data_IF_605418023324
#
_entry.id   IF_605418023324
#
_cell.length_a   1.000
_cell.length_b   1.000
_cell.length_c   1.000
_cell.angle_alpha   90.00
_cell.angle_beta   90.00
_cell.angle_gamma   90.00
#
_symmetry.space_group_name_H-M   'P 1'
#
loop_
_entity.id
_entity.type
_entity.pdbx_description
1 polymer ?
#
# COMPACT_ATOMS: atom_id res chain seq x y z
N UNK A 1 -23.61 35.52 2.95
CA UNK A 1 -24.55 36.06 3.06
C UNK A 1 -24.98 36.24 1.24
N UNK A 2 -25.66 35.24 1.05
CA UNK A 2 -26.48 35.92 -0.41
C UNK A 2 -25.70 36.19 -1.81
N UNK A 3 -25.59 34.82 -2.80
CA UNK A 3 -25.83 35.43 -4.21
C UNK A 3 -25.42 33.76 -5.13
N UNK A 4 -25.98 32.83 -4.63
CA UNK A 4 -25.98 31.31 -6.14
C UNK A 4 -27.51 30.80 -5.35
N UNK A 5 -27.92 31.25 -4.72
CA UNK A 5 -29.50 30.76 -4.66
C UNK A 5 -30.22 30.89 -6.32
N UNK A 6 -30.49 30.45 -7.01
CA UNK A 6 -30.81 30.42 -8.36
C UNK A 6 -32.22 31.09 -8.35
N UNK A 7 -32.55 32.48 -8.25
CA UNK A 7 -33.93 32.77 -7.88
C UNK A 7 -34.80 32.31 -8.93
N UNK A 8 -35.87 32.57 -8.36
CA UNK A 8 -37.28 31.92 -8.99
C UNK A 8 -37.23 32.22 -10.66
N UNK A 9 -37.20 33.63 -10.66
CA UNK A 9 -36.84 34.70 -12.13
C UNK A 9 -35.67 34.59 -13.01
N UNK A 10 -34.32 33.88 -12.61
CA UNK A 10 -33.47 34.03 -13.18
C UNK A 10 -33.36 33.76 -14.36
N UNK A 11 -33.22 34.13 -15.79
CA UNK A 11 -32.81 33.61 -17.06
C UNK A 11 -32.58 32.56 -17.78
N UNK A 12 -31.89 31.54 -16.06
CA UNK A 12 -31.37 29.94 -16.28
C UNK A 12 -32.69 29.19 -16.32
N UNK A 13 -34.00 29.53 -15.55
CA UNK A 13 -35.33 28.90 -15.64
C UNK A 13 -36.07 29.32 -16.65
N UNK A 14 -35.95 30.90 -17.66
CA UNK A 14 -36.82 31.03 -18.56
C UNK A 14 -36.17 30.44 -19.64
N UNK A 15 -34.78 30.48 -19.73
CA UNK A 15 -34.19 29.45 -20.66
C UNK A 15 -34.58 28.41 -21.03
N UNK A 16 -34.68 27.10 -19.40
CA UNK A 16 -35.12 25.80 -19.56
C UNK A 16 -36.49 25.57 -20.16
N UNK A 17 -37.48 26.99 -19.97
CA UNK A 17 -38.90 26.72 -20.63
C UNK A 17 -39.04 27.36 -22.07
N UNK A 18 -38.01 28.30 -22.33
CA UNK A 18 -38.08 28.24 -23.79
C UNK A 18 -37.05 27.21 -24.65
N UNK A 19 -36.34 26.72 -24.19
CA UNK A 19 -35.75 25.90 -24.72
C UNK A 19 -36.43 24.54 -25.32
N UNK A 20 -36.70 24.04 -26.48
CA UNK A 20 -37.75 23.40 -27.32
C UNK A 20 -37.28 22.30 -26.58
N UNK A 21 -38.28 21.72 -25.30
CA UNK A 21 -38.08 20.28 -24.74
C UNK A 21 -38.01 19.09 -26.23
N UNK A 22 -37.31 18.48 -26.52
CA UNK A 22 -37.47 17.51 -27.74
C UNK A 22 -38.23 16.65 -27.44
N UNK A 23 -39.29 16.59 -28.35
CA UNK A 23 -40.19 15.75 -28.00
C UNK A 23 -40.26 14.11 -28.28
N UNK A 24 -40.18 14.47 -26.48
CA UNK A 24 -39.63 12.86 -26.08
C UNK A 24 -40.99 11.35 -26.06
N UNK A 25 -42.02 12.12 -27.02
CA UNK A 25 -43.03 11.19 -27.51
C UNK A 25 -42.64 10.63 -28.41
N UNK A 26 -41.81 10.71 -29.62
CA UNK A 26 -41.29 10.27 -30.89
C UNK A 26 -39.89 9.13 -30.45
N UNK A 27 -39.02 9.70 -30.01
CA UNK A 27 -37.57 8.98 -29.51
C UNK A 27 -37.67 7.19 -29.45
N UNK A 28 -37.50 6.94 -30.43
CA UNK A 28 -37.10 5.46 -30.26
C UNK A 28 -37.19 4.53 -28.69
N UNK A 29 -37.37 3.18 -28.21
CA UNK A 29 -36.29 2.86 -27.18
C UNK A 29 -35.12 2.71 -27.00
N UNK A 30 -34.29 2.57 -28.40
CA UNK A 30 -33.12 2.76 -28.54
C UNK A 30 -32.43 3.82 -27.71
N UNK A 31 -33.03 4.97 -28.28
CA UNK A 31 -32.43 6.45 -28.29
C UNK A 31 -32.69 6.94 -27.04
N UNK A 32 -33.93 6.10 -26.29
CA UNK A 32 -33.69 6.90 -24.69
C UNK A 32 -32.86 6.22 -23.78
N UNK A 33 -32.61 5.25 -24.12
CA UNK A 33 -31.44 3.85 -23.61
C UNK A 33 -30.13 4.59 -24.01
N UNK A 34 -29.72 5.40 -25.19
CA UNK A 34 -28.15 5.68 -25.53
C UNK A 34 -28.24 6.79 -24.34
N UNK A 35 -29.31 7.37 -24.51
CA UNK A 35 -29.44 8.99 -23.69
C UNK A 35 -29.42 8.26 -22.10
N UNK A 36 -30.25 8.27 -21.71
CA UNK A 36 -29.90 7.95 -19.95
C UNK A 36 -28.69 7.17 -20.06
N UNK A 37 -28.06 6.10 -20.65
CA UNK A 37 -26.92 5.72 -20.51
C UNK A 37 -25.53 6.71 -20.22
N UNK A 38 -25.45 7.56 -21.29
CA UNK A 38 -24.67 8.85 -21.35
C UNK A 38 -25.34 9.83 -19.83
N UNK A 39 -26.15 10.15 -19.52
CA UNK A 39 -26.46 10.60 -18.43
C UNK A 39 -25.90 9.82 -16.75
N UNK A 40 -26.29 8.53 -16.73
CA UNK A 40 -25.82 7.97 -15.93
C UNK A 40 -24.18 8.15 -15.80
N UNK A 41 -23.58 8.05 -16.90
CA UNK A 41 -22.06 7.92 -17.03
C UNK A 41 -21.37 9.43 -16.63
N UNK A 42 -22.19 10.42 -17.12
CA UNK A 42 -21.70 11.80 -17.05
C UNK A 42 -22.40 11.91 -15.38
N UNK A 43 -23.15 11.73 -14.82
CA UNK A 43 -23.36 12.06 -12.90
C UNK A 43 -22.40 10.63 -12.54
N UNK A 44 -22.06 9.57 -12.62
CA UNK A 44 -20.93 8.89 -12.31
C UNK A 44 -19.69 9.85 -12.63
N UNK A 45 -19.25 10.12 -13.08
CA UNK A 45 -17.95 11.06 -13.51
C UNK A 45 -17.92 11.86 -12.56
N UNK A 46 -19.16 12.84 -12.58
CA UNK A 46 -19.45 14.21 -11.94
C UNK A 46 -19.34 13.91 -9.94
N UNK A 47 -20.12 12.51 -9.81
CA UNK A 47 -19.64 12.32 -8.20
C UNK A 47 -18.67 11.64 -7.97
N UNK A 48 -17.68 11.58 -8.87
CA UNK A 48 -16.32 11.15 -8.49
C UNK A 48 -15.58 12.05 -8.37
N UNK A 49 -15.15 11.56 -6.87
CA UNK A 49 -14.62 12.63 -6.36
C UNK A 49 -13.17 12.06 -6.85
N UNK A 50 -12.21 13.64 -7.78
CA UNK A 50 -11.13 13.67 -8.53
C UNK A 50 -9.55 13.73 -7.50
N UNK A 51 -8.75 12.71 -7.96
CA UNK A 51 -7.38 12.11 -7.05
C UNK A 51 -6.92 13.46 -6.34
N UNK A 52 -6.57 13.64 -5.88
CA UNK A 52 -5.17 14.57 -5.34
C UNK A 52 -4.01 15.03 -6.54
N UNK A 53 -3.99 14.16 -7.62
CA UNK A 53 -2.93 14.21 -8.55
C UNK A 53 -3.72 14.80 -9.43
N UNK A 54 -4.90 14.07 -9.87
CA UNK A 54 -5.14 14.69 -11.11
C UNK A 54 -5.65 16.15 -11.13
N UNK A 55 -5.96 16.72 -9.39
CA UNK A 55 -6.56 18.09 -9.51
C UNK A 55 -5.02 18.61 -9.65
N UNK A 56 -3.98 18.20 -8.95
CA UNK A 56 -2.94 18.87 -9.15
C UNK A 56 -2.23 19.07 -10.59
N UNK A 57 -2.49 18.25 -11.40
CA UNK A 57 -1.94 18.25 -12.76
C UNK A 57 -3.01 19.32 -14.03
N UNK A 58 -4.15 19.23 -13.22
CA UNK A 58 -5.29 20.28 -13.96
C UNK A 58 -4.76 21.78 -12.93
N UNK A 59 -4.51 21.76 -12.10
CA UNK A 59 -3.58 23.54 -11.80
C UNK A 59 -2.53 23.78 -12.26
N UNK A 60 -1.64 22.48 -12.62
CA UNK A 60 -0.36 22.96 -12.94
C UNK A 60 -0.62 23.39 -14.35
N UNK A 61 -1.16 23.01 -15.33
CA UNK A 61 -1.59 23.03 -16.70
C UNK A 61 -2.39 24.04 -16.66
N UNK A 62 -3.34 24.75 -15.89
CA UNK A 62 -4.16 26.28 -16.01
C UNK A 62 -3.04 26.78 -15.24
N UNK A 63 -2.17 26.75 -14.53
CA UNK A 63 -0.76 27.96 -14.37
C UNK A 63 0.16 27.68 -15.36
N UNK A 64 0.22 27.18 -16.03
CA UNK A 64 1.11 27.08 -17.48
C UNK A 64 0.88 27.82 -18.15
N UNK A 65 -0.60 27.41 -18.48
CA UNK A 65 -1.49 28.40 -19.27
C UNK A 65 -1.78 29.78 -19.02
N UNK A 66 -2.00 29.88 -18.24
CA UNK A 66 -1.96 31.43 -17.11
C UNK A 66 -0.94 32.50 -18.04
N UNK A 67 -0.66 33.53 -18.94
CA UNK A 67 0.20 34.56 -18.86
C UNK A 67 0.06 35.05 -17.86
N UNK A 68 0.96 34.85 -17.03
CA UNK A 68 1.24 35.77 -15.92
C UNK A 68 1.17 37.35 -16.30
N UNK A 69 1.43 38.12 -17.77
CA UNK A 69 1.50 39.50 -18.37
C UNK A 69 -0.04 39.79 -18.74
N UNK A 70 -0.36 38.37 -19.02
CA UNK A 70 -1.82 38.66 -19.41
C UNK A 70 -3.43 39.18 -18.26
N UNK A 71 -2.96 38.64 -16.95
CA UNK A 71 -3.63 38.51 -15.76
C UNK A 71 -3.30 39.62 -15.33
N UNK A 72 -2.35 40.60 -15.85
CA UNK A 72 -1.76 41.71 -15.10
C UNK A 72 -2.12 43.35 -15.63
N UNK A 73 -2.12 42.72 -17.17
CA UNK A 73 -2.33 43.97 -18.28
C UNK A 73 -3.80 44.05 -18.15
N UNK A 74 -5.11 42.84 -17.75
CA UNK A 74 -6.31 43.03 -17.69
C UNK A 74 -6.43 43.99 -16.45
N UNK A 75 -6.00 43.92 -15.55
CA UNK A 75 -5.61 45.02 -14.54
C UNK A 75 -5.24 46.59 -14.54
N UNK A 76 -6.20 46.80 -15.60
CA UNK A 76 -5.35 48.72 -16.16
C UNK A 76 -5.67 49.63 -14.85
N UNK A 77 -4.29 50.30 -14.25
CA UNK A 77 -4.76 51.21 -13.49
C UNK A 77 -3.66 51.40 -12.55
N UNK A 78 -3.07 50.06 -11.78
CA UNK A 78 -2.16 50.09 -10.68
C UNK A 78 -0.88 49.52 -10.79
N UNK A 79 0.30 49.54 -10.22
CA UNK A 79 1.20 49.36 -10.27
C UNK A 79 1.12 47.59 -10.13
N UNK A 80 2.01 46.89 -10.74
CA UNK A 80 2.08 45.29 -10.90
C UNK A 80 1.81 44.72 -9.60
N UNK A 81 0.99 44.12 -9.49
CA UNK A 81 0.88 43.51 -7.79
C UNK A 81 1.65 42.59 -7.37
N UNK A 82 2.29 42.03 -8.52
CA UNK A 82 3.21 41.13 -8.22
C UNK A 82 4.76 42.13 -7.89
N UNK A 83 5.77 41.88 -6.35
CA UNK A 83 6.81 43.00 -6.27
C UNK A 83 8.07 42.57 -7.26
N UNK A 84 8.31 40.90 -7.94
CA UNK A 84 8.73 40.74 -8.41
C UNK A 84 8.64 41.60 -9.70
N UNK A 85 7.37 41.41 -10.37
CA UNK A 85 7.38 42.45 -11.76
C UNK A 85 7.66 44.12 -11.86
N UNK A 86 7.38 44.34 -10.66
CA UNK A 86 7.62 46.12 -10.23
C UNK A 86 8.97 45.83 -10.47
N UNK A 87 9.62 44.58 -9.61
CA UNK A 87 11.38 45.43 -9.47
C UNK A 87 12.16 45.01 -10.76
N UNK A 88 11.20 43.88 -11.82
CA UNK A 88 12.00 43.54 -13.09
C UNK A 88 11.41 45.02 -14.04
N UNK A 89 10.71 45.63 -13.79
CA UNK A 89 10.70 46.75 -14.55
C UNK A 89 11.51 47.74 -14.15
N UNK A 90 11.48 48.14 -12.83
CA UNK A 90 12.42 49.11 -11.97
C UNK A 90 13.94 48.81 -12.70
N UNK A 91 14.51 47.47 -13.31
CA UNK A 91 15.36 47.04 -13.51
C UNK A 91 15.90 46.99 -14.69
N UNK A 92 14.69 47.74 -16.07
CA UNK A 92 14.94 48.00 -16.65
C UNK A 92 13.98 46.75 -17.59
N UNK A 93 13.43 45.88 -17.43
CA UNK A 93 12.94 44.98 -18.21
C UNK A 93 11.61 45.15 -18.93
N UNK A 94 11.33 45.35 -20.23
CA UNK A 94 10.20 45.72 -21.01
C UNK A 94 9.68 44.41 -21.39
N UNK A 95 8.10 44.27 -21.48
CA UNK A 95 7.61 42.98 -21.86
C UNK A 95 7.98 42.89 -23.66
N UNK A 96 9.63 41.51 -23.87
CA UNK A 96 9.34 41.27 -24.82
C UNK A 96 11.01 42.04 -25.51
N UNK A 97 11.86 42.74 -24.36
CA UNK A 97 12.83 43.10 -24.62
C UNK A 97 14.05 42.44 -23.63
N UNK A 98 15.44 42.20 -23.73
CA UNK A 98 16.88 41.88 -22.84
C UNK A 98 16.65 42.80 -21.41
N UNK A 99 17.13 42.33 -20.44
CA UNK A 99 17.49 42.71 -19.70
C UNK A 99 18.93 43.38 -19.67
N UNK A 100 19.01 44.38 -19.71
CA UNK A 100 20.38 45.53 -19.71
C UNK A 100 20.47 46.64 -20.09
N UNK A 101 21.47 47.53 -20.55
CA UNK A 101 21.81 48.70 -21.96
C UNK A 101 21.96 47.79 -22.91
N UNK A 102 21.29 48.09 -24.00
CA UNK A 102 21.43 48.24 -25.57
C UNK A 102 23.17 48.84 -25.51
N UNK A 103 24.29 48.23 -25.91
CA UNK A 103 25.42 48.78 -26.83
C UNK A 103 24.97 49.06 -27.71
N UNK A 104 25.06 50.18 -28.11
CA UNK A 104 25.06 50.67 -29.47
C UNK A 104 26.23 50.06 -30.63
N UNK A 105 26.52 49.98 -31.54
CA UNK A 105 27.27 49.18 -32.67
C UNK A 105 28.21 50.53 -32.44
N UNK A 106 29.03 50.19 -32.01
CA UNK A 106 30.20 51.74 -32.58
C UNK A 106 30.57 51.52 -34.12
N UNK A 107 30.35 52.60 -34.77
CA UNK A 107 30.78 52.61 -36.26
C UNK A 107 32.08 52.56 -36.02
N UNK A 108 33.11 51.78 -36.89
CA UNK A 108 34.54 51.15 -37.81
C UNK A 108 35.25 52.48 -37.85
N UNK A 109 36.61 53.14 -37.47
CA UNK A 109 37.13 53.98 -38.26
C UNK A 109 38.06 53.21 -39.16
N UNK A 110 38.55 54.33 -40.02
CA UNK A 110 39.07 54.03 -41.10
C UNK A 110 40.41 53.46 -41.15
N UNK A 111 40.94 52.40 -42.32
CA UNK A 111 42.20 52.11 -43.16
C UNK A 111 42.92 53.29 -42.53
N UNK A 112 43.89 52.67 -41.83
CA UNK A 112 45.28 52.38 -42.58
C UNK A 112 46.68 51.83 -41.34
N UNK A 113 47.27 51.28 -42.20
CA UNK A 113 48.78 50.70 -41.72
C UNK A 113 49.32 49.67 -40.97
N UNK A 114 49.49 48.69 -41.68
CA UNK A 114 50.73 47.80 -41.49
C UNK A 114 50.93 46.43 -40.56
N UNK A 115 51.36 45.50 -41.05
CA UNK A 115 51.55 44.02 -40.54
C UNK A 115 53.05 44.17 -39.61
N UNK A 116 53.12 43.53 -38.55
CA UNK A 116 53.83 41.81 -38.60
C UNK A 116 53.71 41.05 -37.10
N UNK A 117 52.71 40.09 -37.47
CA UNK A 117 52.98 39.00 -36.55
C UNK A 117 53.75 38.25 -35.43
N UNK A 118 53.12 38.11 -34.40
CA UNK A 118 53.07 36.60 -33.84
C UNK A 118 52.70 36.15 -32.72
N UNK A 119 51.84 35.08 -32.58
CA UNK A 119 51.30 34.01 -31.83
C UNK A 119 51.25 33.95 -30.05
N UNK A 120 49.85 34.29 -30.16
CA UNK A 120 49.38 33.82 -28.86
C UNK A 120 47.77 33.50 -29.18
N UNK A 121 47.47 32.04 -29.13
CA UNK A 121 45.54 31.85 -29.15
C UNK A 121 45.31 32.19 -27.56
N UNK A 122 44.81 33.41 -28.01
CA UNK A 122 44.00 34.03 -26.84
C UNK A 122 42.80 33.40 -26.23
N UNK A 123 42.22 33.17 -25.22
CA UNK A 123 40.85 32.77 -25.13
C UNK A 123 39.39 33.72 -26.01
N UNK A 124 38.98 32.69 -26.26
CA UNK A 124 37.92 33.65 -27.38
C UNK A 124 36.87 34.26 -26.26
N UNK A 125 37.43 35.81 -26.64
CA UNK A 125 36.43 36.76 -25.97
C UNK A 125 34.86 36.51 -26.38
N UNK A 126 33.99 35.73 -25.30
CA UNK A 126 32.93 35.79 -25.24
C UNK A 126 32.59 37.21 -25.31
N UNK A 127 32.00 37.59 -26.63
CA UNK A 127 31.70 38.35 -26.74
C UNK A 127 30.01 38.77 -25.80
N UNK A 128 30.24 39.75 -24.93
CA UNK A 128 29.27 40.09 -23.59
C UNK A 128 27.58 41.05 -24.09
N UNK A 129 27.03 40.07 -25.23
CA UNK A 129 26.04 40.12 -25.78
C UNK A 129 25.16 39.75 -24.88
N UNK A 130 23.86 40.36 -24.06
CA UNK A 130 23.08 39.86 -23.23
C UNK A 130 22.48 38.48 -24.25
N UNK A 131 22.32 37.47 -23.37
CA UNK A 131 21.66 36.20 -23.71
C UNK A 131 20.21 36.70 -23.98
N UNK A 132 20.22 36.50 -25.40
CA UNK A 132 18.63 36.94 -25.77
C UNK A 132 18.23 35.28 -26.07
N UNK A 133 18.75 34.35 -25.96
CA UNK A 133 18.03 32.97 -26.06
C UNK A 133 18.12 31.96 -24.48
N UNK A 134 17.05 31.93 -24.04
CA UNK A 134 16.58 31.30 -23.00
C UNK A 134 18.07 30.37 -22.52
N UNK A 135 18.63 30.47 -21.48
CA UNK A 135 19.82 29.27 -20.93
C UNK A 135 18.80 28.22 -21.74
N UNK A 136 19.62 26.99 -21.65
CA UNK A 136 19.35 25.58 -22.36
C UNK A 136 19.27 24.77 -21.21
N UNK A 137 17.38 24.60 -20.98
CA UNK A 137 16.76 24.10 -19.94
C UNK A 137 17.47 22.34 -19.91
N UNK A 138 18.26 22.21 -19.28
CA UNK A 138 18.13 20.68 -19.02
C UNK A 138 17.53 20.12 -18.25
N UNK A 139 16.61 19.83 -19.10
CA UNK A 139 15.19 18.77 -18.82
C UNK A 139 15.79 17.62 -17.88
N UNK A 140 15.74 17.52 -16.78
CA UNK A 140 15.45 16.21 -15.92
C UNK A 140 14.60 15.67 -16.02
N UNK A 141 14.98 14.49 -17.11
CA UNK A 141 14.58 13.38 -17.14
C UNK A 141 13.56 13.13 -15.62
N UNK A 142 12.39 12.96 -15.98
CA UNK A 142 11.16 12.99 -14.81
C UNK A 142 11.52 11.81 -13.93
N UNK A 143 10.58 11.38 -13.29
CA UNK A 143 10.16 9.80 -12.64
C UNK A 143 9.75 9.13 -13.88
N UNK A 144 10.71 8.49 -14.76
CA UNK A 144 10.36 7.16 -15.68
C UNK A 144 9.60 6.26 -14.11
N UNK A 145 8.32 5.61 -15.04
CA UNK A 145 7.35 4.87 -13.60
C UNK A 145 7.99 3.83 -12.65
N UNK A 146 7.32 3.87 -11.89
CA UNK A 146 7.70 2.59 -11.09
C UNK A 146 7.78 1.46 -11.32
N UNK A 147 9.28 0.89 -11.51
CA UNK A 147 9.83 -0.26 -11.96
C UNK A 147 11.02 0.02 -12.81
N UNK A 148 11.46 1.17 -13.59
CA UNK A 148 12.49 1.45 -14.60
C UNK A 148 13.51 2.17 -13.88
N UNK A 149 14.25 1.86 -12.81
CA UNK A 149 15.19 2.22 -12.18
C UNK A 149 15.44 3.67 -11.70
N UNK A 150 16.65 3.83 -10.68
CA UNK A 150 16.42 5.17 -10.30
C UNK A 150 16.77 6.42 -10.81
N UNK A 151 16.71 7.44 -10.46
CA UNK A 151 16.89 8.88 -11.69
C UNK A 151 18.56 8.90 -12.20
N UNK A 152 18.76 9.13 -13.05
CA UNK A 152 19.81 9.69 -14.05
C UNK A 152 20.62 10.39 -12.58
N UNK A 153 21.92 10.40 -12.04
CA UNK A 153 22.32 11.06 -11.04
C UNK A 153 22.98 12.15 -12.07
N UNK A 154 22.76 13.85 -11.35
CA UNK A 154 23.10 15.25 -12.16
C UNK A 154 24.84 14.52 -12.73
N UNK A 155 24.64 15.01 -13.96
CA UNK A 155 26.21 14.89 -14.93
C UNK A 155 27.09 15.76 -13.15
N UNK A 156 28.20 14.76 -13.44
CA UNK A 156 28.90 15.40 -12.29
C UNK A 156 29.74 16.50 -12.62
N UNK A 157 30.04 17.96 -11.74
CA UNK A 157 30.61 18.56 -12.23
C UNK A 157 31.92 18.17 -11.54
N UNK A 158 32.75 18.19 -12.75
CA UNK A 158 34.28 17.61 -12.65
C UNK A 158 34.78 18.31 -11.90
N UNK A 159 35.28 17.12 -10.56
CA UNK A 159 36.00 17.23 -9.54
C UNK A 159 36.36 16.83 -8.42
N UNK A 160 35.35 16.00 -7.63
CA UNK A 160 35.23 15.53 -6.21
C UNK A 160 35.21 14.03 -6.32
N UNK A 161 36.57 13.85 -6.22
CA UNK A 161 36.76 12.14 -5.96
C UNK A 161 35.96 11.54 -4.69
N UNK A 162 35.90 12.63 -3.78
CA UNK A 162 35.10 11.87 -2.87
C UNK A 162 33.96 11.98 -2.67
N UNK A 163 32.99 12.92 -3.49
CA UNK A 163 31.60 12.36 -3.83
C UNK A 163 31.22 11.03 -4.67
N UNK A 164 32.49 10.49 -5.19
CA UNK A 164 32.10 9.40 -5.78
C UNK A 164 32.49 7.36 -4.91
N UNK A 165 33.42 8.12 -3.91
CA UNK A 165 33.43 6.87 -2.62
C UNK A 165 32.45 6.93 -1.78
N UNK A 166 31.98 7.86 -1.09
CA UNK A 166 30.62 7.64 -0.50
C UNK A 166 29.48 7.53 -0.91
N UNK A 167 29.00 7.57 -2.65
CA UNK A 167 28.12 7.09 -3.21
C UNK A 167 28.01 6.08 -3.65
N UNK A 168 29.47 5.08 -3.61
CA UNK A 168 29.74 3.65 -3.38
C UNK A 168 29.56 2.59 -2.47
N UNK A 169 29.46 3.43 -1.22
CA UNK A 169 29.03 3.29 -0.55
C UNK A 169 27.79 2.84 0.07
N UNK A 170 27.04 3.79 0.23
CA UNK A 170 25.59 4.08 0.11
C UNK A 170 25.01 2.98 -0.56
N UNK A 171 25.32 3.45 -2.05
CA UNK A 171 24.61 2.24 -3.04
C UNK A 171 24.93 1.00 -2.58
N UNK A 172 26.00 0.50 -1.82
CA UNK A 172 26.14 -0.65 -1.66
C UNK A 172 25.43 -0.80 -0.34
N UNK A 173 25.19 -0.48 0.60
CA UNK A 173 24.22 -0.42 1.98
C UNK A 173 22.54 -0.33 0.75
N UNK A 174 22.45 0.25 0.06
CA UNK A 174 21.32 0.31 -0.15
C UNK A 174 20.89 -1.32 -1.24
N UNK A 175 21.74 -1.64 -1.44
CA UNK A 175 21.77 -3.33 -2.26
C UNK A 175 21.76 -4.08 -1.05
N UNK A 176 22.49 -4.17 -0.01
CA UNK A 176 22.28 -4.98 0.73
C UNK A 176 20.52 -4.83 1.47
N UNK A 177 20.21 -3.58 2.06
CA UNK A 177 18.91 -3.72 2.30
C UNK A 177 17.95 -3.90 1.46
N UNK A 178 17.94 -3.87 -0.39
CA UNK A 178 17.27 -4.53 -0.98
C UNK A 178 17.15 -5.54 -0.94
N UNK A 179 18.33 -6.30 -1.21
CA UNK A 179 18.78 -7.85 -0.75
C UNK A 179 18.04 -8.74 0.29
N UNK A 180 18.13 -8.09 1.63
CA UNK A 180 17.56 -8.49 2.42
C UNK A 180 15.98 -8.02 2.47
N UNK A 181 15.09 -6.85 1.85
CA UNK A 181 13.89 -6.79 1.90
C UNK A 181 13.63 -8.00 0.67
N UNK A 182 14.21 -8.72 -0.07
CA UNK A 182 13.96 -9.45 -1.06
C UNK A 182 14.10 -10.98 -0.42
N UNK A 183 14.97 -11.11 0.56
CA UNK A 183 15.27 -12.17 1.08
C UNK A 183 14.11 -12.81 2.12
N UNK A 184 13.77 -11.56 3.33
CA UNK A 184 12.57 -11.54 3.76
C UNK A 184 11.36 -11.60 2.69
N UNK A 185 10.71 -11.06 1.96
CA UNK A 185 9.60 -11.15 1.03
C UNK A 185 9.71 -12.67 0.52
N UNK A 186 10.71 -13.40 -0.10
CA UNK A 186 10.68 -15.16 -0.46
C UNK A 186 10.25 -15.72 0.69
N UNK A 187 10.75 -15.47 2.21
CA UNK A 187 10.53 -16.07 3.56
C UNK A 187 8.99 -16.23 3.53
N UNK A 188 8.44 -15.19 3.99
CA UNK A 188 7.31 -13.98 4.47
C UNK A 188 6.64 -15.17 3.22
N UNK A 189 6.41 -15.52 1.40
CA UNK A 189 5.73 -15.96 1.07
C UNK A 189 6.28 -17.61 0.65
N UNK A 190 7.15 -18.47 1.23
CA UNK A 190 7.20 -19.23 1.63
C UNK A 190 6.72 -19.95 2.51
N UNK A 191 6.75 -19.00 3.85
CA UNK A 191 5.70 -19.86 4.98
C UNK A 191 4.91 -19.36 4.69
N UNK A 192 3.89 -18.46 3.90
CA UNK A 192 2.31 -19.04 3.39
C UNK A 192 1.90 -19.93 2.91
N UNK A 193 2.76 -20.39 1.76
CA UNK A 193 2.87 -21.72 1.00
C UNK A 193 3.10 -22.74 1.45
N UNK A 194 4.05 -22.83 2.76
CA UNK A 194 3.88 -23.95 3.73
C UNK A 194 2.94 -24.31 4.41
N UNK A 195 2.39 -23.10 5.34
CA UNK A 195 0.94 -23.00 5.82
C UNK A 195 -0.10 -23.58 5.48
N UNK A 196 -0.33 -23.23 4.06
CA UNK A 196 -1.46 -23.32 3.14
C UNK A 196 -1.20 -25.39 2.67
N UNK A 197 -0.41 -25.42 2.82
CA UNK A 197 0.35 -26.87 2.44
C UNK A 197 -0.19 -27.68 3.70
N UNK A 198 0.37 -27.36 4.66
CA UNK A 198 0.08 -27.74 6.34
C UNK A 198 -0.91 -28.00 6.50
N UNK A 199 -1.60 -26.60 6.06
CA UNK A 199 -3.17 -26.92 6.40
C UNK A 199 -3.88 -28.07 5.56
N UNK A 200 -3.47 -28.02 4.03
CA UNK A 200 -3.92 -29.62 3.67
C UNK A 200 -3.64 -30.54 3.94
N UNK A 201 -2.13 -30.99 4.49
CA UNK A 201 -1.45 -32.23 4.82
C UNK A 201 -2.61 -32.82 5.70
N UNK A 202 -2.62 -31.62 7.11
CA UNK A 202 -3.39 -31.86 8.42
C UNK A 202 -4.64 -32.14 8.25
N UNK A 203 -5.66 -31.98 7.38
CA UNK A 203 -6.97 -32.22 7.13
C UNK A 203 -6.80 -33.56 6.32
N UNK A 204 -5.69 -34.08 5.53
CA UNK A 204 -5.61 -35.40 4.93
C UNK A 204 -5.41 -36.65 5.77
N UNK A 205 -4.20 -35.71 7.11
CA UNK A 205 -3.85 -36.95 8.04
C UNK A 205 -5.45 -37.04 9.09
N UNK A 206 -6.05 -36.04 9.29
CA UNK A 206 -7.42 -36.08 10.06
C UNK A 206 -8.33 -37.51 9.69
N UNK A 207 -8.21 -37.11 7.94
CA UNK A 207 -9.10 -38.35 7.88
C UNK A 207 -8.77 -39.17 7.87
N UNK A 208 -7.59 -39.74 7.70
CA UNK A 208 -6.70 -41.66 7.63
C UNK A 208 -6.81 -41.68 9.40
N UNK A 209 -6.21 -40.85 9.81
CA UNK A 209 -6.66 -40.85 11.18
C UNK A 209 -7.83 -41.46 11.89
N UNK A 210 -8.98 -40.95 11.78
CA UNK A 210 -10.13 -41.59 11.70
C UNK A 210 -10.57 -42.47 11.41
N UNK A 211 -9.97 -42.84 9.47
CA UNK A 211 -10.36 -44.08 8.86
C UNK A 211 -9.56 -45.45 10.08
N UNK A 212 -8.45 -45.32 10.14
CA UNK A 212 -7.62 -45.98 11.04
C UNK A 212 -7.80 -45.84 12.74
N UNK A 213 -9.36 -45.47 13.24
CA UNK A 213 -9.09 -45.31 14.60
C UNK A 213 -8.70 -44.37 15.85
N UNK A 214 -7.57 -43.53 15.18
CA UNK A 214 -6.98 -42.57 15.96
C UNK A 214 -7.45 -41.24 16.34
N UNK A 215 -7.55 -41.41 17.94
CA UNK A 215 -8.48 -40.45 18.17
C UNK A 215 -7.64 -39.00 18.01
N UNK A 216 -6.40 -39.02 18.91
CA UNK A 216 -5.61 -37.77 18.90
C UNK A 216 -4.49 -37.92 18.55
N UNK A 217 -3.45 -37.09 17.36
CA UNK A 217 -2.57 -37.06 17.06
C UNK A 217 -1.28 -36.12 17.32
N UNK A 218 -0.83 -35.71 18.38
CA UNK A 218 -0.05 -34.54 18.29
C UNK A 218 0.49 -33.48 16.89
N UNK A 219 0.45 -34.53 15.79
CA UNK A 219 0.99 -33.74 14.54
C UNK A 219 0.05 -32.74 13.88
N UNK A 220 -1.30 -33.28 15.06
CA UNK A 220 -2.75 -32.26 14.30
C UNK A 220 -2.51 -31.16 15.07
N UNK A 221 -1.81 -30.51 15.84
CA UNK A 221 -1.92 -29.33 16.57
C UNK A 221 -1.06 -28.41 16.22
N UNK A 222 -1.96 -26.96 15.85
CA UNK A 222 -1.89 -25.80 14.95
C UNK A 222 -1.61 -24.40 15.99
N UNK A 223 0.16 -24.20 16.28
CA UNK A 223 0.23 -23.09 17.13
C UNK A 223 -0.71 -21.31 16.69
N UNK A 224 -1.02 -21.47 15.74
CA UNK A 224 -1.83 -20.33 15.34
C UNK A 224 -3.56 -20.74 15.19
N UNK A 225 -3.68 -21.83 15.59
CA UNK A 225 -5.22 -22.04 15.72
C UNK A 225 -5.44 -22.29 17.13
N UNK A 226 -5.84 -21.98 18.45
CA UNK A 226 -5.83 -21.86 19.79
C UNK A 226 -6.72 -23.03 20.22
N UNK A 227 -8.16 -23.18 18.86
CA UNK A 227 -8.90 -24.65 18.91
C UNK A 227 -8.55 -25.40 18.52
N UNK A 228 -7.46 -25.61 18.17
CA UNK A 228 -6.67 -27.28 17.81
C UNK A 228 -5.96 -27.95 18.89
N UNK A 229 -6.12 -27.18 19.81
CA UNK A 229 -5.21 -27.27 21.28
C UNK A 229 -6.08 -28.18 21.77
N UNK A 230 -6.75 -29.51 22.16
CA UNK A 230 -7.43 -30.16 23.67
C UNK A 230 -6.79 -29.12 24.85
N UNK A 231 -8.41 -28.61 25.67
CA UNK A 231 -8.32 -28.13 26.70
C UNK A 231 -7.29 -28.14 27.69
N UNK A 232 -7.43 -29.71 27.54
CA UNK A 232 -6.61 -30.71 28.72
C UNK A 232 -4.83 -30.53 28.65
N UNK A 233 -4.82 -30.34 27.58
CA UNK A 233 -3.48 -30.43 27.01
C UNK A 233 -2.72 -29.05 26.50
N UNK A 234 -3.87 -28.08 26.63
CA UNK A 234 -3.54 -26.52 26.69
C UNK A 234 -3.13 -26.17 28.14
N UNK A 235 -3.84 -26.57 29.19
CA UNK A 235 -3.36 -26.37 30.46
C UNK A 235 -2.90 -26.92 31.25
N UNK A 236 -1.87 -28.42 30.31
CA UNK A 236 -0.74 -28.83 30.57
C UNK A 236 0.75 -28.34 30.01
N UNK A 237 0.39 -27.37 28.83
CA UNK A 237 1.44 -26.55 28.14
C UNK A 237 1.13 -25.73 28.90
N UNK A 238 0.42 -24.57 29.22
CA UNK A 238 0.91 -23.49 29.75
C UNK A 238 0.97 -23.68 31.37
N UNK A 239 0.67 -24.51 32.07
CA UNK A 239 1.24 -24.91 33.55
C UNK A 239 2.87 -25.21 33.29
N UNK A 240 3.44 -24.27 34.07
CA UNK A 240 5.17 -23.85 34.53
C UNK A 240 5.52 -25.28 35.06
N UNK A 241 6.97 -26.14 34.75
CA UNK A 241 6.72 -26.81 35.56
C UNK A 241 7.23 -26.22 37.05
N UNK A 242 6.09 -26.43 38.32
CA UNK A 242 6.27 -25.75 39.31
C UNK A 242 7.99 -25.79 39.95
N UNK A 243 8.50 -24.43 39.68
CA UNK A 243 9.69 -23.86 40.19
C UNK A 243 10.45 -23.16 39.46
N UNK A 244 9.77 -22.94 37.88
CA UNK A 244 10.79 -21.93 36.54
C UNK A 244 9.87 -20.77 36.68
N UNK A 245 10.41 -19.78 37.36
CA UNK A 245 9.91 -18.21 36.92
C UNK A 245 11.05 -17.82 36.06
N UNK A 246 10.57 -17.75 34.99
CA UNK A 246 10.97 -17.16 33.55
C UNK A 246 9.87 -16.34 32.59
N UNK A 247 9.56 -15.71 33.33
CA UNK A 247 8.93 -14.50 33.00
C UNK A 247 9.14 -14.26 31.87
N UNK A 248 8.94 -15.21 30.57
CA UNK A 248 9.29 -14.32 29.10
C UNK A 248 9.26 -15.34 28.26
N UNK A 249 8.11 -16.11 27.60
CA UNK A 249 8.12 -16.47 26.86
C UNK A 249 6.66 -16.95 25.68
N UNK A 250 5.82 -16.35 26.65
CA UNK A 250 4.07 -16.98 25.91
C UNK A 250 3.30 -15.48 26.30
N UNK A 251 3.70 -14.43 26.81
CA UNK A 251 3.05 -13.42 26.94
C UNK A 251 3.18 -12.35 26.16
N UNK A 252 3.86 -12.46 24.54
CA UNK A 252 3.45 -11.80 23.56
C UNK A 252 1.93 -11.48 23.23
N UNK A 253 1.26 -11.18 23.64
CA UNK A 253 -0.65 -10.97 23.23
C UNK A 253 0.08 -10.16 21.88
N UNK A 254 -1.06 -10.58 20.60
CA UNK A 254 -0.89 -10.34 19.54
C UNK A 254 -1.58 -8.95 18.95
N UNK A 255 -0.45 -7.96 20.07
CA UNK A 255 -0.66 -6.79 19.42
C UNK A 255 -0.70 -6.21 18.08
N UNK A 256 -1.56 -5.68 17.36
CA UNK A 256 -1.63 -5.50 16.11
C UNK A 256 -0.57 -4.10 16.18
N UNK A 257 0.58 -4.17 16.10
CA UNK A 257 1.54 -3.20 15.80
C UNK A 257 1.67 -2.81 14.65
N UNK A 258 0.62 -1.84 14.38
CA UNK A 258 0.64 -1.33 12.76
C UNK A 258 2.25 -0.32 13.28
N UNK A 259 2.89 -0.25 12.08
CA UNK A 259 3.96 0.53 12.04
C UNK A 259 3.61 1.96 11.69
N UNK A 260 3.23 2.35 12.96
CA UNK A 260 3.04 4.07 12.77
C UNK A 260 4.13 4.64 12.64
N UNK A 261 5.06 5.04 11.44
CA UNK A 261 6.04 5.99 11.31
C UNK A 261 5.80 6.96 12.05
N UNK A 262 6.54 7.63 12.93
CA UNK A 262 6.89 8.60 13.94
C UNK A 262 7.47 9.46 12.78
N UNK A 263 6.67 10.26 12.27
CA UNK A 263 6.81 11.43 11.39
C UNK A 263 6.86 12.38 12.57
N UNK A 264 8.08 12.76 13.09
CA UNK A 264 7.59 14.44 13.66
C UNK A 264 7.53 15.68 12.41
N UNK A 265 6.47 15.23 11.95
CA UNK A 265 5.83 16.62 11.54
C UNK A 265 4.89 17.13 11.78
N UNK A 266 5.72 18.28 12.00
CA UNK A 266 4.96 19.46 13.42
C UNK A 266 3.56 20.02 12.42
N UNK A 267 2.73 19.55 12.58
CA UNK A 267 1.14 20.07 12.15
C UNK A 267 0.41 20.57 13.81
N UNK A 268 0.74 22.07 13.49
CA UNK A 268 -0.90 22.87 13.28
C UNK A 268 -1.53 22.92 14.81
N UNK A 269 -1.35 24.15 16.12
CA UNK A 269 -2.19 24.62 17.05
C UNK A 269 -3.54 23.99 17.17
N UNK A 270 -3.84 22.90 18.02
CA UNK A 270 -5.52 22.93 17.94
C UNK A 270 -5.23 23.13 19.62
N UNK A 271 -5.93 23.67 20.13
CA UNK A 271 -6.49 23.97 21.67
C UNK A 271 -6.79 22.90 22.54
N UNK A 272 -5.74 22.38 23.70
CA UNK A 272 -5.98 21.69 24.66
C UNK A 272 -6.94 20.94 25.07
N UNK A 273 -7.75 21.44 25.00
CA UNK A 273 -9.18 20.99 25.26
C UNK A 273 -9.83 20.16 24.41
N UNK A 274 -9.73 20.22 23.23
CA UNK A 274 -10.36 19.36 22.37
C UNK A 274 -9.84 17.97 21.97
N UNK A 275 -8.31 18.26 21.89
CA UNK A 275 -7.44 16.53 22.55
C UNK A 275 -8.12 15.85 23.81
N UNK A 276 -8.71 16.39 24.66
CA UNK A 276 -8.95 15.80 25.68
C UNK A 276 -10.43 15.34 26.03
N UNK A 277 -11.20 15.92 25.10
CA UNK A 277 -12.44 15.66 24.75
C UNK A 277 -12.49 14.42 23.78
N UNK A 278 -11.50 14.34 22.30
CA UNK A 278 -11.67 13.34 22.02
C UNK A 278 -10.67 12.06 22.26
N UNK A 279 -9.80 12.19 23.48
CA UNK A 279 -9.79 11.03 24.39
C UNK A 279 -10.93 10.70 24.73
N UNK A 280 -11.47 11.47 25.86
CA UNK A 280 -12.93 11.02 26.53
C UNK A 280 -13.68 10.25 25.70
N UNK A 281 -14.20 10.51 24.31
CA UNK A 281 -14.87 10.01 23.81
C UNK A 281 -14.96 8.66 23.41
N UNK A 282 -13.21 8.56 22.94
CA UNK A 282 -12.92 7.27 22.57
C UNK A 282 -12.61 6.47 23.45
N UNK A 283 -12.92 6.77 24.86
CA UNK A 283 -12.86 5.32 25.84
C UNK A 283 -14.49 5.44 26.34
N UNK A 284 -15.10 6.42 25.63
CA UNK A 284 -16.80 6.39 25.88
C UNK A 284 -16.99 4.95 24.95
N UNK A 285 -16.88 5.45 23.51
CA UNK A 285 -16.79 4.83 23.06
C UNK A 285 -16.62 3.19 23.11
N UNK A 286 -14.93 2.97 23.40
CA UNK A 286 -14.94 1.84 23.57
C UNK A 286 -15.60 1.00 24.66
N UNK A 287 -15.98 1.68 26.34
CA UNK A 287 -16.56 1.07 26.57
C UNK A 287 -18.31 0.21 26.59
N UNK A 288 -18.58 1.20 25.79
CA UNK A 288 -19.78 0.99 24.78
C UNK A 288 -20.04 0.58 24.21
N UNK A 289 -19.33 -0.30 23.26
CA UNK A 289 -18.71 -1.41 22.63
C UNK A 289 -18.80 -2.79 23.15
N UNK A 290 -18.34 -3.00 24.67
CA UNK A 290 -18.32 -3.47 25.16
C UNK A 290 -19.61 -4.91 26.11
N UNK A 291 -20.66 -3.65 26.13
CA UNK A 291 -21.98 -4.02 26.66
C UNK A 291 -22.98 -4.83 25.74
N UNK A 292 -22.93 -6.21 25.93
CA UNK A 292 -23.74 -6.57 25.53
C UNK A 292 -25.12 -5.94 25.23
N UNK A 293 -26.23 -5.73 23.89
CA UNK A 293 -27.12 -4.86 23.82
C UNK A 293 -28.35 -5.60 24.55
N UNK A 294 -28.85 -5.01 25.64
CA UNK A 294 -30.03 -5.29 26.47
C UNK A 294 -31.10 -5.84 25.50
N UNK A 295 -31.37 -6.43 24.98
CA UNK A 295 -32.56 -6.50 23.53
C UNK A 295 -33.99 -7.28 24.42
N UNK A 296 -34.66 -6.05 24.54
CA UNK A 296 -35.89 -6.63 25.13
C UNK A 296 -36.15 -7.96 24.44
N UNK A 297 -35.99 -9.02 24.40
CA UNK A 297 -36.84 -10.26 23.84
C UNK A 297 -37.97 -11.25 24.26
N UNK A 298 -38.77 -10.41 24.24
CA UNK A 298 -40.14 -11.36 25.02
C UNK A 298 -40.76 -11.81 23.90
N UNK A 299 -40.41 -11.95 22.85
CA UNK A 299 -40.76 -12.12 21.58
C UNK A 299 -39.96 -13.19 20.85
N UNK A 300 -38.59 -13.37 20.92
CA UNK A 300 -37.66 -14.57 20.75
C UNK A 300 -37.83 -15.99 20.89
N UNK A 301 -38.50 -15.62 22.48
CA UNK A 301 -38.38 -16.73 23.21
C UNK A 301 -39.64 -17.74 22.94
N UNK A 302 -40.70 -17.07 22.45
CA UNK A 302 -42.12 -17.96 21.73
C UNK A 302 -42.21 -18.81 20.61
N UNK A 303 -40.71 -18.73 19.94
CA UNK A 303 -40.19 -19.21 18.63
C UNK A 303 -39.55 -19.97 19.22
N UNK A 304 -38.75 -20.22 19.94
CA UNK A 304 -37.68 -21.14 20.28
C UNK A 304 -38.49 -23.10 20.61
N UNK A 305 -39.67 -22.54 22.05
CA UNK A 305 -40.19 -23.26 22.65
C UNK A 305 -41.27 -23.93 21.78
N UNK A 306 -41.83 -23.53 20.51
CA UNK A 306 -42.32 -24.57 19.35
C UNK A 306 -41.65 -25.38 18.87
N UNK A 307 -40.51 -25.56 18.97
CA UNK A 307 -39.37 -26.94 17.99
C UNK A 307 -38.59 -27.52 19.30
N UNK A 308 -39.73 -27.90 20.76
CA UNK A 308 -39.46 -29.19 21.01
C UNK A 308 -40.22 -30.64 20.88
N UNK A 309 -39.77 -31.01 19.57
CA UNK A 309 -40.26 -31.98 18.86
C UNK A 309 -38.52 -32.97 18.26
N UNK A 310 -38.39 -33.89 19.87
CA UNK A 310 -37.87 -35.23 19.92
C UNK A 310 -36.25 -34.93 18.72
N UNK A 311 -35.15 -34.08 19.35
CA UNK A 311 -33.61 -34.45 19.22
C UNK A 311 -33.08 -35.54 20.78
N UNK A 312 -32.59 -36.34 20.22
CA UNK A 312 -31.96 -36.96 20.83
C UNK A 312 -30.75 -36.34 21.62
N UNK A 313 -30.70 -36.57 23.11
CA UNK A 313 -29.62 -35.82 23.44
C UNK A 313 -28.82 -36.80 23.83
N UNK A 314 -27.67 -36.72 22.85
CA UNK A 314 -26.48 -37.47 22.81
C UNK A 314 -25.28 -36.90 23.74
N UNK A 315 -25.96 -38.50 25.21
CA UNK A 315 -25.07 -38.50 26.09
C UNK A 315 -23.24 -37.33 25.75
N UNK A 316 -22.78 -36.26 25.69
CA UNK A 316 -21.27 -36.51 25.18
C UNK A 316 -20.72 -37.32 26.51
N UNK A 317 -20.22 -38.50 26.07
CA UNK A 317 -19.23 -39.58 26.91
C UNK A 317 -17.94 -38.85 26.67
N UNK A 318 -17.52 -37.79 27.61
CA UNK A 318 -16.26 -37.42 27.67
C UNK A 318 -14.82 -37.88 27.82
N UNK A 319 -14.63 -38.77 27.01
CA UNK A 319 -13.55 -39.84 26.71
C UNK A 319 -12.38 -39.11 27.06
N UNK A 320 -12.32 -38.67 28.71
CA UNK A 320 -11.29 -37.97 29.20
C UNK A 320 -9.93 -38.61 28.65
N UNK A 321 -8.93 -38.40 27.67
CA UNK A 321 -7.92 -38.64 27.34
C UNK A 321 -6.91 -38.36 28.05
N UNK A 322 -5.97 -38.80 28.82
CA UNK A 322 -5.22 -38.51 29.87
C UNK A 322 -3.62 -38.50 28.95
N UNK A 323 -3.66 -37.52 28.54
CA UNK A 323 -1.99 -37.10 27.93
C UNK A 323 -1.23 -37.76 28.82
N UNK A 324 -0.17 -38.93 29.15
CA UNK A 324 1.04 -38.90 29.32
C UNK A 324 2.17 -37.71 29.22
N UNK A 325 3.43 -37.70 30.24
CA UNK A 325 4.43 -36.51 30.16
C UNK A 325 4.87 -36.46 28.79
N UNK A 326 5.27 -37.70 28.25
CA UNK A 326 5.70 -37.86 26.89
C UNK A 326 5.58 -37.33 25.86
N UNK A 327 3.67 -37.50 26.16
CA UNK A 327 3.30 -36.56 24.36
C UNK A 327 3.15 -34.88 24.63
N UNK A 328 3.19 -34.85 26.25
CA UNK A 328 3.40 -33.36 26.82
C UNK A 328 4.51 -32.70 25.76
N UNK A 329 5.46 -33.00 26.28
CA UNK A 329 6.76 -32.90 25.65
C UNK A 329 7.11 -33.01 24.09
N UNK A 330 6.55 -33.94 23.83
CA UNK A 330 6.46 -34.10 22.43
C UNK A 330 5.50 -33.04 21.83
N UNK A 331 4.60 -32.65 22.14
CA UNK A 331 3.41 -31.69 21.99
C UNK A 331 4.61 -30.09 21.95
N UNK A 332 5.03 -29.68 23.26
CA UNK A 332 5.72 -28.56 22.93
C UNK A 332 6.88 -28.82 22.09
N UNK A 333 7.57 -29.52 21.66
CA UNK A 333 8.64 -29.96 20.42
C UNK A 333 7.84 -29.33 19.40
N UNK A 334 6.94 -30.29 19.16
CA UNK A 334 6.31 -29.46 17.72
C UNK A 334 5.21 -28.35 17.64
N UNK A 335 5.26 -27.87 18.48
CA UNK A 335 4.77 -26.56 18.59
C UNK A 335 5.64 -25.41 18.25
N UNK A 336 6.81 -25.51 18.88
CA UNK A 336 8.32 -24.74 18.88
C UNK A 336 8.66 -24.64 17.33
N UNK A 337 8.61 -25.89 16.68
CA UNK A 337 9.20 -26.21 15.07
C UNK A 337 8.84 -25.36 14.18
N UNK A 338 9.49 -24.34 12.85
CA UNK A 338 8.82 -24.13 12.12
C UNK A 338 7.73 -24.46 11.28
N UNK A 339 6.91 -23.90 10.42
CA UNK A 339 6.23 -24.46 9.50
C UNK A 339 6.75 -25.30 8.65
N UNK A 340 7.76 -25.21 8.04
CA UNK A 340 8.00 -26.12 6.69
C UNK A 340 8.43 -27.53 7.88
N UNK A 341 9.21 -27.65 9.14
CA UNK A 341 9.98 -28.64 9.96
C UNK A 341 8.59 -29.32 10.32
N UNK A 342 6.86 -28.61 10.53
CA UNK A 342 6.27 -29.52 10.99
C UNK A 342 5.18 -29.56 9.74
N UNK A 343 5.46 -29.40 8.65
CA UNK A 343 5.25 -30.39 7.34
C UNK A 343 5.71 -31.13 6.81
N UNK A 344 7.16 -31.34 7.18
CA UNK A 344 8.20 -32.48 6.77
C UNK A 344 7.69 -33.37 7.84
N UNK A 345 7.47 -33.42 9.33
CA UNK A 345 7.20 -34.45 10.05
C UNK A 345 5.68 -34.93 9.69
N UNK A 346 4.84 -34.04 9.37
CA UNK A 346 3.30 -34.23 8.67
C UNK A 346 3.30 -35.64 7.32
N UNK A 347 4.48 -34.75 6.80
CA UNK A 347 4.49 -35.36 5.54
C UNK A 347 5.16 -36.64 5.76
N UNK A 348 5.74 -37.17 6.34
CA UNK A 348 6.98 -38.14 7.28
C UNK A 348 5.87 -39.80 7.55
N UNK A 349 4.86 -38.71 8.48
CA UNK A 349 4.05 -39.50 9.39
C UNK A 349 2.87 -40.16 8.43
N UNK A 350 2.41 -39.56 7.10
CA UNK A 350 1.47 -40.26 6.25
C UNK A 350 2.19 -41.12 5.39
N UNK A 351 3.08 -40.53 4.90
CA UNK A 351 3.94 -41.90 4.08
C UNK A 351 4.79 -43.06 5.24
N UNK A 352 5.01 -42.80 6.07
CA UNK A 352 5.74 -43.87 7.03
C UNK A 352 4.17 -45.05 7.17
N UNK A 353 3.08 -44.53 8.13
CA UNK A 353 1.57 -45.05 8.69
C UNK A 353 0.83 -45.32 7.68
N UNK A 354 0.78 -44.71 6.89
CA UNK A 354 -0.86 -44.54 5.52
C UNK A 354 0.15 -45.20 4.09
N UNK A 355 1.46 -45.26 3.88
CA UNK A 355 1.52 -45.07 2.80
C UNK A 355 0.68 -44.12 1.66
N UNK A 356 1.13 -43.10 2.24
CA UNK A 356 0.30 -42.03 1.49
C UNK A 356 1.17 -40.86 0.87
N UNK A 357 0.99 -40.55 -0.21
CA UNK A 357 2.37 -39.71 -0.78
C UNK A 357 1.19 -38.53 -0.97
N UNK A 358 1.39 -37.43 0.06
CA UNK A 358 0.94 -36.02 -0.32
C UNK A 358 1.03 -35.21 -1.60
N UNK A 359 2.28 -35.59 -2.32
CA UNK A 359 2.06 -34.78 -3.99
C UNK A 359 1.66 -35.74 -5.09
N UNK A 360 1.37 -36.85 -4.60
CA UNK A 360 1.01 -37.92 -5.87
C UNK A 360 -0.62 -37.59 -5.54
N UNK A 361 -0.56 -37.66 -4.21
CA UNK A 361 -2.49 -38.17 -4.01
C UNK A 361 -2.74 -39.11 -4.36
N UNK A 362 -2.12 -40.43 -3.81
CA UNK A 362 -2.29 -41.37 -3.78
C UNK A 362 -1.71 -42.24 -2.34
N UNK A 363 -3.02 -43.34 -2.29
CA UNK A 363 -2.30 -44.39 -1.24
C UNK A 363 -1.58 -45.26 -1.80
N UNK A 364 -0.43 -46.23 -1.26
CA UNK A 364 0.23 -47.20 -1.47
C UNK A 364 -0.37 -48.83 -1.10
N UNK A 365 0.02 -49.72 -0.81
CA UNK A 365 -0.19 -50.99 -0.35
C UNK A 365 0.47 -51.29 0.80
N UNK A 366 1.92 -50.76 0.20
CA UNK A 366 3.25 -51.44 1.33
C UNK A 366 4.62 -49.97 1.04
N UNK A 367 5.54 -50.27 1.93
CA UNK A 367 6.63 -49.33 1.60
C UNK A 367 7.18 -49.68 0.56
N UNK A 368 7.53 -50.91 0.20
CA UNK A 368 8.24 -51.22 -1.19
C UNK A 368 7.59 -50.66 -2.71
N UNK A 369 6.09 -50.70 -2.43
CA UNK A 369 5.62 -49.65 -3.51
C UNK A 369 5.45 -48.17 -3.30
N UNK A 370 5.75 -47.87 -2.30
CA UNK A 370 5.84 -46.57 -1.88
C UNK A 370 6.96 -46.09 -2.45
N UNK A 371 8.23 -46.74 -2.79
CA UNK A 371 9.24 -46.28 -2.96
C UNK A 371 10.02 -46.69 -4.07
N UNK A 372 9.09 -47.67 -5.12
CA UNK A 372 8.93 -47.83 -6.47
C UNK A 372 8.02 -47.00 -7.25
N UNK A 373 7.02 -46.65 -6.66
CA UNK A 373 6.10 -45.89 -7.48
C UNK A 373 6.15 -44.19 -7.18
N UNK A 374 6.80 -43.94 -6.35
CA UNK A 374 6.50 -42.49 -5.77
C UNK A 374 8.41 -42.35 -6.27
N UNK A 375 8.43 -40.59 -6.85
CA UNK A 375 9.23 -40.24 -7.11
C UNK A 375 10.27 -39.77 -6.47
N UNK A 376 9.22 -39.14 -5.05
CA UNK A 376 10.41 -39.24 -4.08
C UNK A 376 9.93 -38.81 -2.62
N UNK A 377 10.48 -38.05 -1.76
CA UNK A 377 9.44 -37.29 -0.42
C UNK A 377 9.43 -35.65 -0.93
N UNK A 378 9.94 -35.05 -1.02
CA UNK A 378 10.36 -33.82 -1.67
C UNK A 378 9.72 -33.47 -2.84
N UNK A 379 8.92 -32.06 -2.53
CA UNK A 379 7.83 -31.30 -4.20
C UNK A 379 9.03 -31.51 -5.10
N UNK A 380 10.14 -31.23 -4.92
CA UNK A 380 10.95 -31.32 -6.40
C UNK A 380 10.99 -32.44 -7.26
N UNK A 381 10.55 -33.18 -6.82
CA UNK A 381 10.93 -34.66 -7.32
C UNK A 381 9.33 -34.90 -8.38
N UNK A 382 8.37 -34.38 -7.89
CA UNK A 382 7.10 -34.61 -8.52
C UNK A 382 6.60 -33.51 -9.26
#
# INVERSE_FOLDING_TARGET
MSDEEDDYLSDKFLASLEAPKPDASNASYAERRRIAQRESERKRLEGRIKSRREMEEEARREGLSRSLFEKESATEGEQPSNKAMSMMLKMGFKPGESLGRKEEPVKPPSDDAKDEKTGEISSEQIKSGHLTEPLPLAVWAGRKGLGLGKRAMSPPLGGSSKAAKASAEENAAEKSRNDNFRAQARGDYEERRDEGRLRAALRTCANLDEGHGVKFNVLRLNPSDPSSIPELLYDLLTRAPSGAIEDNSLHAKPGYHVPVGESEFDEGLGSGTDRAIAARLKEQMKADSLRPLKESNEDFVAMRDAVKGDAPKAEIVDDQIDFDQETVDAAKEYIQKNVQERLTLVLEYLRMKYFYCFWCGASYDDASDLETNCPGPDEDLH
#
